data_IF_991149571376
#
_entry.id   IF_991149571376
#
_cell.length_a   1.000
_cell.length_b   1.000
_cell.length_c   1.000
_cell.angle_alpha   90.00
_cell.angle_beta   90.00
_cell.angle_gamma   90.00
#
_symmetry.space_group_name_H-M   'P 1'
#
loop_
_entity.id
_entity.type
_entity.pdbx_description
1 polymer ?
#
# COMPACT_ATOMS: atom_id res chain seq x y z
N UNK A 1 -3.66 -7.05 2.40
CA UNK A 1 -3.91 -5.91 2.48
C UNK A 1 -3.14 -5.63 4.13
N UNK A 2 -3.02 -6.85 4.91
CA UNK A 2 -2.40 -6.28 6.27
C UNK A 2 -0.47 -6.08 6.25
N UNK A 3 0.25 -6.64 5.50
CA UNK A 3 1.52 -6.93 5.08
C UNK A 3 1.64 -7.04 3.44
N UNK A 4 2.98 -6.21 3.52
CA UNK A 4 3.20 -6.16 1.81
C UNK A 4 2.90 -7.42 1.07
N UNK A 5 3.01 -7.35 -0.19
CA UNK A 5 2.67 -9.23 -1.13
C UNK A 5 3.89 -9.62 -1.33
N UNK A 6 3.97 -10.86 -1.39
CA UNK A 6 5.56 -11.18 -1.17
C UNK A 6 5.26 -11.42 -2.96
N UNK A 7 6.83 -10.69 -3.32
CA UNK A 7 6.51 -10.92 -4.93
C UNK A 7 7.16 -12.50 -4.72
N UNK A 8 7.67 -13.44 -3.87
CA UNK A 8 7.89 -14.86 -4.46
C UNK A 8 6.91 -15.74 -4.49
N UNK A 9 5.71 -15.42 -4.05
CA UNK A 9 4.43 -15.87 -4.17
C UNK A 9 3.37 -15.26 -5.32
N UNK A 10 3.48 -14.17 -5.33
CA UNK A 10 2.78 -13.57 -6.77
C UNK A 10 4.03 -13.00 -7.21
N UNK A 11 4.71 -12.88 -8.26
CA UNK A 11 5.81 -13.02 -9.63
C UNK A 11 5.06 -11.40 -10.04
N UNK A 12 4.08 -11.82 -10.34
CA UNK A 12 3.59 -10.30 -11.67
C UNK A 12 2.76 -9.67 -10.42
N UNK A 13 2.94 -9.35 -9.37
CA UNK A 13 2.32 -8.39 -8.46
C UNK A 13 2.73 -7.16 -9.01
N UNK A 14 4.08 -6.91 -9.08
CA UNK A 14 4.94 -5.79 -8.78
C UNK A 14 5.07 -5.22 -10.71
N UNK A 15 4.50 -6.08 -11.74
CA UNK A 15 4.25 -5.72 -13.07
C UNK A 15 3.39 -4.65 -13.23
N UNK A 16 2.05 -5.10 -12.33
CA UNK A 16 0.65 -4.59 -12.18
C UNK A 16 0.71 -3.85 -11.33
N UNK A 17 1.01 -3.23 -10.46
CA UNK A 17 1.38 -2.82 -8.89
C UNK A 17 2.31 -1.83 -9.03
N UNK A 18 2.56 -0.32 -9.52
CA UNK A 18 3.81 0.23 -9.87
C UNK A 18 4.19 1.06 -8.29
N UNK A 19 3.36 0.90 -7.32
CA UNK A 19 3.46 1.33 -6.29
C UNK A 19 2.58 0.52 -4.92
N UNK A 20 3.13 -0.41 -4.35
CA UNK A 20 2.46 -0.90 -3.25
C UNK A 20 2.59 -0.26 -2.27
N UNK A 21 0.95 -0.67 -1.56
CA UNK A 21 0.58 -0.20 -0.27
C UNK A 21 -0.17 -1.21 0.19
N UNK A 22 -0.06 -1.17 2.22
CA UNK A 22 -0.61 -2.42 2.96
C UNK A 22 -0.33 -1.53 4.02
N UNK A 23 -1.33 -1.67 4.88
CA UNK A 23 -1.70 -1.33 6.66
C UNK A 23 -0.84 -1.57 7.33
N UNK A 24 0.34 -2.49 7.31
CA UNK A 24 1.55 -2.04 7.91
C UNK A 24 2.72 -0.99 7.21
N UNK A 25 3.09 -0.77 6.49
CA UNK A 25 3.15 0.43 5.77
C UNK A 25 2.59 1.31 6.21
N UNK A 26 1.52 1.48 6.21
CA UNK A 26 0.56 2.82 6.53
C UNK A 26 1.53 2.86 8.05
N UNK A 27 1.00 2.17 8.83
CA UNK A 27 0.91 2.29 10.40
C UNK A 27 2.65 3.26 10.38
N UNK A 28 3.67 2.25 9.73
CA UNK A 28 5.33 2.69 10.10
C UNK A 28 5.31 4.08 9.62
N UNK A 29 4.29 4.56 8.45
CA UNK A 29 4.92 5.75 8.03
C UNK A 29 4.03 6.91 8.81
N UNK A 30 3.29 6.44 9.87
CA UNK A 30 1.95 7.29 10.89
C UNK A 30 3.06 7.26 11.77
N UNK A 31 3.77 6.31 12.24
CA UNK A 31 4.43 6.41 13.55
C UNK A 31 5.87 7.23 13.49
N UNK A 32 6.70 7.23 11.99
CA UNK A 32 7.36 7.65 11.28
C UNK A 32 7.06 9.75 11.18
N UNK A 33 5.88 10.00 11.30
CA UNK A 33 5.59 11.46 11.14
C UNK A 33 6.13 11.47 9.72
N UNK A 34 5.57 10.79 8.59
CA UNK A 34 5.32 11.13 7.17
C UNK A 34 4.41 11.20 6.74
N UNK A 35 3.37 11.45 7.37
CA UNK A 35 1.37 11.86 7.06
C UNK A 35 1.95 13.03 8.13
N UNK A 36 1.79 14.47 7.17
CA UNK A 36 1.41 15.76 7.28
C UNK A 36 0.05 16.19 7.68
N UNK A 37 -0.60 15.56 7.39
CA UNK A 37 -1.86 15.69 7.37
C UNK A 37 -2.92 14.03 7.38
N UNK A 38 -4.52 14.23 7.78
CA UNK A 38 -5.13 13.33 7.05
C UNK A 38 -5.16 12.91 5.32
N UNK A 39 -5.48 14.16 4.52
CA UNK A 39 -5.38 13.58 3.53
C UNK A 39 -4.57 12.78 2.81
N UNK A 40 -3.21 12.68 3.23
CA UNK A 40 -1.84 11.88 2.57
C UNK A 40 -2.49 10.40 3.28
N UNK A 41 -2.54 10.60 4.77
CA UNK A 41 -2.87 9.11 4.93
C UNK A 41 -3.87 8.35 4.27
N UNK A 42 -5.20 9.26 3.98
CA UNK A 42 -6.28 8.59 3.15
C UNK A 42 -5.99 8.45 1.54
N UNK A 43 -4.54 9.36 1.28
CA UNK A 43 -4.65 9.03 -0.13
C UNK A 43 -3.31 7.63 -0.24
N UNK A 44 -3.05 7.18 0.99
CA UNK A 44 -2.55 5.65 1.03
C UNK A 44 -3.65 5.10 1.07
N UNK A 45 -4.00 5.20 1.83
CA UNK A 45 -5.49 3.95 2.11
C UNK A 45 -6.10 4.21 0.49
N UNK A 46 -6.82 4.71 -0.08
CA UNK A 46 -7.32 4.66 -1.10
C UNK A 46 -6.30 3.96 -2.47
N UNK A 47 -4.81 4.27 -2.20
CA UNK A 47 -4.27 3.76 -3.49
C UNK A 47 -4.07 2.39 -2.75
N UNK A 48 -3.92 1.92 -1.81
CA UNK A 48 -4.12 -0.04 -1.52
C UNK A 48 -5.50 -0.14 -1.71
N UNK A 49 -6.58 0.43 -1.78
CA UNK A 49 -7.67 -0.14 -1.97
C UNK A 49 -7.85 -0.44 -3.60
N UNK A 50 -7.41 0.79 -4.21
CA UNK A 50 -7.05 0.42 -5.97
C UNK A 50 -5.76 -0.30 -6.40
N UNK A 51 -5.01 -1.06 -5.65
CA UNK A 51 -4.12 -2.23 -5.89
C UNK A 51 -4.95 -3.04 -5.97
N UNK A 52 -5.18 -3.44 -5.20
CA UNK A 52 -6.35 -4.37 -4.75
C UNK A 52 -6.99 -4.77 -5.77
N UNK A 53 -8.03 -3.87 -5.88
CA UNK A 53 -8.96 -3.95 -7.19
C UNK A 53 -8.07 -4.01 -8.63
N UNK A 54 -6.86 -3.49 -8.61
CA UNK A 54 -6.50 -3.95 -9.61
C UNK A 54 -5.85 -4.96 -10.01
N UNK A 55 -5.20 -5.80 -9.31
CA UNK A 55 -4.60 -7.10 -9.30
C UNK A 55 -5.60 -8.19 -8.80
N UNK A 56 -7.03 -8.04 -8.08
CA UNK A 56 -7.60 -9.51 -8.16
C UNK A 56 -8.24 -9.73 -9.03
#
# INVERSE_FOLDING_TARGET
FLHPVDPVEFPTYYNIISRPMDLSTMASKLEQGEYKNAEESKADFDLMIKNCLAFN
#
